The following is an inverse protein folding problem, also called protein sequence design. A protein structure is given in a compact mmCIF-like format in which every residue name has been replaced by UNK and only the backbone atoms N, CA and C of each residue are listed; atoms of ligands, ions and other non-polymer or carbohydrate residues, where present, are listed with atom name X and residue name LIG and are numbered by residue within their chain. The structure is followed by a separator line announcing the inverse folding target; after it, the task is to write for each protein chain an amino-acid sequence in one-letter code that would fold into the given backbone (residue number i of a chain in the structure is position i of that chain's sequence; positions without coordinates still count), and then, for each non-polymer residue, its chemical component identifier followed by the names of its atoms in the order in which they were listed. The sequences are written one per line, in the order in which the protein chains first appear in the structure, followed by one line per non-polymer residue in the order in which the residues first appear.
data_IF_041080318039
#
_entry.id   IF_041080318039
#
_cell.length_a   1.000
_cell.length_b   1.000
_cell.length_c   1.000
_cell.angle_alpha   90.00
_cell.angle_beta   90.00
_cell.angle_gamma   90.00
#
_symmetry.space_group_name_H-M   'P 1'
#
loop_
_entity.id
_entity.type
_entity.pdbx_description
1 polymer ?
#
# COMPACT_ATOMS: atom_id res chain seq x y z
N UNK A 1 -10.71 -13.20 8.70
CA UNK A 1 -9.68 -12.62 9.77
C UNK A 1 -8.62 -13.38 9.91
N UNK A 2 -7.47 -12.62 10.36
CA UNK A 2 -6.21 -13.53 10.45
C UNK A 2 -6.12 -14.50 11.78
N UNK A 3 -5.48 -14.97 12.02
CA UNK A 3 -5.52 -16.20 13.00
C UNK A 3 -4.07 -15.86 13.64
N UNK A 4 -4.42 -15.95 15.34
CA UNK A 4 -2.76 -14.63 16.11
C UNK A 4 -2.92 -15.97 17.14
N UNK A 5 -1.70 -16.36 17.33
CA UNK A 5 -0.99 -17.46 18.18
C UNK A 5 -0.58 -16.60 19.13
N UNK A 6 -0.66 -16.44 20.71
CA UNK A 6 0.56 -15.77 21.67
C UNK A 6 0.85 -16.91 22.72
N UNK A 7 2.27 -17.02 22.49
CA UNK A 7 2.69 -18.05 23.56
C UNK A 7 4.02 -17.68 23.91
N UNK A 8 3.26 -17.06 25.30
CA UNK A 8 4.16 -16.53 26.25
C UNK A 8 4.01 -17.05 27.86
N UNK A 9 5.00 -17.09 28.23
CA UNK A 9 5.42 -17.35 29.63
C UNK A 9 4.20 -16.43 30.85
N UNK A 10 4.41 -15.11 30.16
CA UNK A 10 3.74 -14.21 30.97
C UNK A 10 1.69 -14.28 31.14
N UNK A 11 0.99 -14.86 32.03
CA UNK A 11 -0.48 -15.12 31.58
C UNK A 11 -1.15 -13.45 31.53
N UNK A 12 -0.57 -12.22 32.49
CA UNK A 12 -0.77 -10.80 32.42
C UNK A 12 -0.66 -10.57 30.68
N UNK A 13 0.63 -10.45 30.58
CA UNK A 13 1.22 -10.51 29.08
C UNK A 13 -0.28 -10.63 28.26
N UNK A 14 -0.30 -11.93 28.45
CA UNK A 14 -1.24 -13.18 26.78
C UNK A 14 -2.58 -12.31 26.95
N UNK A 15 -3.02 -12.25 28.31
CA UNK A 15 -4.23 -11.66 28.17
C UNK A 15 -4.50 -10.18 27.67
N UNK A 16 -3.51 -9.55 28.25
CA UNK A 16 -3.86 -7.48 27.83
C UNK A 16 -3.67 -7.98 26.09
N UNK A 17 -2.43 -8.52 25.71
CA UNK A 17 -2.02 -8.65 24.44
C UNK A 17 -3.73 -9.06 23.61
N UNK A 18 -4.30 -10.20 24.16
CA UNK A 18 -5.62 -10.57 23.25
C UNK A 18 -6.14 -9.65 23.32
N UNK A 19 -6.92 -8.99 24.61
CA UNK A 19 -7.92 -7.90 24.52
C UNK A 19 -7.29 -6.67 23.45
N UNK A 20 -6.12 -6.24 23.79
CA UNK A 20 -5.75 -4.87 22.68
C UNK A 20 -6.04 -5.54 21.41
N UNK A 21 -6.15 -6.88 20.79
CA UNK A 21 -5.99 -7.03 19.61
C UNK A 21 -7.26 -7.61 19.08
N UNK A 22 -8.39 -7.77 20.18
CA UNK A 22 -9.93 -8.35 20.04
C UNK A 22 -9.96 -7.53 19.05
N UNK A 23 -11.34 -8.43 18.09
CA UNK A 23 -11.78 -7.87 16.81
C UNK A 23 -10.99 -7.83 15.70
N UNK A 24 -9.62 -7.58 15.85
CA UNK A 24 -9.03 -7.94 14.66
C UNK A 24 -8.25 -9.03 14.63
N UNK A 25 -7.75 -9.77 15.42
CA UNK A 25 -7.58 -11.24 15.31
C UNK A 25 -8.71 -12.49 15.32
N UNK A 26 -8.31 -13.05 15.05
CA UNK A 26 -8.91 -14.77 15.65
C UNK A 26 -7.84 -15.19 16.57
N UNK A 27 -7.71 -15.04 17.92
CA UNK A 27 -7.02 -14.96 18.75
C UNK A 27 -6.82 -16.58 19.65
N UNK A 28 -6.16 -16.94 20.19
CA UNK A 28 -5.37 -18.54 20.97
C UNK A 28 -4.66 -18.08 21.64
N UNK A 29 -3.67 -18.37 22.93
CA UNK A 29 -2.99 -18.24 23.83
C UNK A 29 -2.60 -19.75 24.45
N UNK A 30 -0.92 -19.63 24.54
CA UNK A 30 -0.74 -20.70 25.64
C UNK A 30 0.05 -19.89 26.22
N UNK A 31 1.10 -21.19 27.20
CA UNK A 31 1.74 -20.14 28.09
C UNK A 31 3.60 -21.56 28.12
N UNK A 32 2.93 -22.75 27.48
CA UNK A 32 4.05 -23.72 27.61
C UNK A 32 4.29 -24.12 26.03
N UNK A 33 5.55 -24.45 25.76
CA UNK A 33 6.06 -24.48 24.89
C UNK A 33 5.83 -25.65 23.64
N UNK A 34 5.09 -27.01 24.49
CA UNK A 34 4.64 -28.15 23.86
C UNK A 34 2.99 -27.33 23.50
N UNK A 35 2.47 -26.96 24.03
CA UNK A 35 1.10 -26.23 23.76
C UNK A 35 0.95 -25.58 22.28
N UNK A 36 2.05 -24.81 23.02
CA UNK A 36 2.45 -23.65 21.62
C UNK A 36 2.26 -24.40 20.32
N UNK A 37 3.79 -25.89 20.38
CA UNK A 37 3.79 -26.58 19.44
C UNK A 37 2.61 -27.50 18.58
N UNK A 38 1.22 -27.82 19.46
CA UNK A 38 0.17 -28.59 19.36
C UNK A 38 -0.66 -27.27 18.68
N UNK A 39 -0.78 -26.16 19.14
CA UNK A 39 -1.39 -25.11 18.52
C UNK A 39 -0.84 -24.90 16.98
N UNK A 40 0.53 -24.25 17.18
CA UNK A 40 1.14 -24.26 15.55
C UNK A 40 0.70 -25.04 14.85
N UNK A 41 0.63 -26.61 15.03
CA UNK A 41 0.42 -27.33 14.01
C UNK A 41 -1.18 -27.76 13.22
N UNK A 42 -2.44 -27.57 14.60
CA UNK A 42 -3.49 -28.05 14.51
C UNK A 42 -3.99 -26.97 14.03
N UNK A 43 -3.79 -25.21 14.81
CA UNK A 43 -4.65 -24.22 15.05
C UNK A 43 -3.80 -23.45 13.20
N UNK A 44 -2.50 -23.52 12.83
CA UNK A 44 -2.05 -22.77 11.96
C UNK A 44 -1.93 -21.32 11.36
N UNK A 45 -1.56 -20.85 12.51
CA UNK A 45 -2.00 -18.98 12.45
C UNK A 45 -1.01 -18.81 11.76
N UNK A 46 -1.87 -17.53 11.08
CA UNK A 46 -1.11 -16.74 10.49
C UNK A 46 -0.22 -15.75 11.01
N UNK A 47 -0.22 -15.19 12.31
CA UNK A 47 0.53 -14.66 13.21
C UNK A 47 1.14 -15.51 13.92
N UNK A 48 2.13 -15.20 15.11
CA UNK A 48 2.72 -15.99 16.50
C UNK A 48 3.92 -14.80 17.05
N UNK A 49 2.63 -14.21 18.00
CA UNK A 49 3.78 -14.06 18.96
C UNK A 49 4.25 -15.56 19.63
N UNK A 50 5.91 -15.24 19.83
CA UNK A 50 6.22 -15.99 20.71
C UNK A 50 7.78 -15.88 21.57
N UNK A 51 7.23 -16.31 22.71
CA UNK A 51 8.19 -16.38 23.72
C UNK A 51 9.34 -17.19 23.24
N UNK A 52 11.13 -16.50 23.24
CA UNK A 52 11.72 -17.92 23.46
C UNK A 52 12.23 -18.53 24.26
N UNK A 53 11.70 -17.73 25.48
CA UNK A 53 12.21 -18.80 26.73
C UNK A 53 11.04 -19.43 27.25
N UNK A 54 10.32 -19.89 26.59
CA UNK A 54 9.05 -20.95 26.94
C UNK A 54 9.30 -22.33 28.00
N UNK A 55 8.63 -22.01 29.54
CA UNK A 55 8.88 -23.57 29.91
C UNK A 55 8.57 -24.66 28.99
N UNK A 56 9.22 -25.95 29.64
CA UNK A 56 9.29 -27.38 28.63
C UNK A 56 10.10 -27.41 27.57
N UNK A 57 9.64 -26.70 26.52
CA UNK A 57 10.34 -26.44 24.93
C UNK A 57 10.82 -25.12 24.76
N UNK A 58 11.30 -24.69 24.19
CA UNK A 58 12.26 -22.98 24.04
C UNK A 58 11.30 -22.97 22.65
N UNK A 59 10.87 -21.61 22.85
CA UNK A 59 10.75 -21.34 21.52
C UNK A 59 11.42 -21.01 20.05
N UNK A 60 12.54 -20.89 20.31
CA UNK A 60 13.77 -21.98 19.18
C UNK A 60 13.49 -23.17 18.34
N UNK A 61 13.28 -24.23 19.78
CA UNK A 61 13.04 -25.44 19.49
C UNK A 61 11.24 -25.92 18.91
N UNK A 62 10.71 -24.64 19.23
CA UNK A 62 8.73 -25.09 18.91
C UNK A 62 9.30 -24.03 17.57
N UNK A 63 9.61 -22.80 17.04
CA UNK A 63 9.64 -22.75 16.24
C UNK A 63 10.14 -24.13 14.82
N UNK A 64 11.17 -24.21 15.04
CA UNK A 64 12.33 -25.35 14.43
C UNK A 64 11.33 -26.67 13.90
N UNK A 65 10.59 -27.07 15.30
CA UNK A 65 9.46 -28.04 14.58
C UNK A 65 8.14 -27.70 13.68
N UNK A 66 7.73 -26.92 14.26
CA UNK A 66 6.64 -26.18 13.32
C UNK A 66 7.02 -26.13 11.97
N UNK A 67 8.20 -25.59 11.70
CA UNK A 67 9.10 -25.14 10.23
C UNK A 67 8.84 -27.03 9.71
N UNK A 68 9.72 -28.11 10.29
CA UNK A 68 9.94 -29.58 9.90
C UNK A 68 8.47 -29.85 9.59
N UNK A 69 7.57 -29.50 10.52
CA UNK A 69 6.01 -29.95 10.37
C UNK A 69 5.04 -29.20 9.13
N UNK A 70 5.92 -28.47 7.77
CA UNK A 70 5.19 -27.50 7.09
C UNK A 70 4.42 -26.65 7.91
N UNK A 71 4.51 -25.77 8.88
CA UNK A 71 3.92 -24.27 9.30
C UNK A 71 4.70 -23.33 8.99
N UNK A 72 4.28 -22.16 8.87
CA UNK A 72 5.70 -21.34 8.69
C UNK A 72 4.42 -20.21 9.00
N UNK A 73 4.03 -19.59 10.02
CA UNK A 73 3.78 -18.33 10.55
C UNK A 73 4.38 -16.95 10.38
N UNK A 74 3.71 -15.91 10.40
CA UNK A 74 4.88 -15.14 10.63
C UNK A 74 5.62 -14.67 12.04
N UNK A 75 6.25 -14.86 12.38
CA UNK A 75 6.90 -14.24 13.67
C UNK A 75 7.25 -13.49 14.21
N UNK A 76 6.44 -12.84 15.62
CA UNK A 76 7.12 -12.11 16.09
C UNK A 76 7.67 -12.70 17.58
N UNK A 77 8.75 -12.39 17.41
CA UNK A 77 9.27 -13.20 18.83
C UNK A 77 9.98 -12.13 20.01
N UNK A 78 9.55 -12.53 20.97
CA UNK A 78 9.82 -11.79 22.65
C UNK A 78 10.81 -12.61 23.26
N UNK A 79 12.08 -11.96 23.48
CA UNK A 79 12.90 -12.41 24.72
C UNK A 79 13.62 -11.60 25.86
N UNK A 80 13.58 -11.95 26.94
CA UNK A 80 14.95 -11.98 27.96
C UNK A 80 16.35 -11.50 27.45
N UNK A 81 16.66 -12.46 26.35
CA UNK A 81 18.07 -12.70 26.34
C UNK A 81 18.39 -12.09 24.49
N UNK A 82 19.60 -11.31 24.35
CA UNK A 82 19.69 -11.12 22.94
C UNK A 82 21.06 -11.48 22.70
N UNK A 83 21.75 -12.69 22.78
CA UNK A 83 22.94 -12.60 22.46
C UNK A 83 23.56 -13.05 21.16
N UNK A 84 24.53 -13.25 20.53
CA UNK A 84 24.67 -13.58 18.90
C UNK A 84 24.32 -14.86 19.12
N UNK A 85 24.53 -15.71 19.41
CA UNK A 85 23.15 -17.25 19.18
C UNK A 85 21.96 -16.91 18.99
N UNK A 86 21.36 -16.34 19.67
CA UNK A 86 19.62 -15.89 19.43
C UNK A 86 19.62 -15.32 18.37
N UNK A 87 20.73 -14.15 18.02
CA UNK A 87 20.18 -13.34 17.18
C UNK A 87 20.59 -14.26 15.49
N UNK A 88 21.31 -15.20 15.65
CA UNK A 88 21.98 -16.04 14.66
C UNK A 88 20.84 -17.08 14.60
N UNK A 89 19.82 -18.03 15.42
CA UNK A 89 18.92 -18.65 15.15
C UNK A 89 17.52 -17.53 14.66
N UNK A 90 17.33 -16.54 15.27
CA UNK A 90 16.36 -15.40 15.10
C UNK A 90 16.46 -15.36 13.31
N UNK A 91 17.64 -15.22 12.61
CA UNK A 91 17.73 -14.88 11.41
C UNK A 91 17.47 -16.16 10.77
N UNK A 92 18.15 -17.47 10.84
CA UNK A 92 17.77 -18.55 10.14
C UNK A 92 16.28 -19.10 9.89
N UNK A 93 15.99 -18.64 11.57
CA UNK A 93 14.11 -19.60 11.49
C UNK A 93 13.12 -18.04 10.38
N UNK A 94 13.66 -17.21 9.76
CA UNK A 94 12.68 -16.39 9.30
C UNK A 94 12.09 -15.52 10.52
N UNK A 95 12.32 -15.02 11.47
CA UNK A 95 11.64 -14.32 12.67
C UNK A 95 11.13 -12.91 12.14
N UNK A 96 10.26 -12.37 11.65
CA UNK A 96 10.22 -11.14 11.03
C UNK A 96 10.23 -9.85 12.44
N UNK A 97 10.38 -10.34 13.36
CA UNK A 97 10.53 -9.07 14.55
C UNK A 97 11.09 -9.93 15.51
N UNK A 98 12.05 -9.24 16.61
CA UNK A 98 12.35 -9.42 17.83
C UNK A 98 12.04 -8.56 18.57
N UNK A 99 11.15 -8.24 20.06
CA UNK A 99 11.55 -7.71 21.15
C UNK A 99 12.05 -7.96 22.42
N UNK A 100 12.87 -7.46 22.95
CA UNK A 100 13.69 -7.22 24.52
C UNK A 100 12.28 -7.25 25.36
N UNK A 101 11.95 -8.12 26.11
CA UNK A 101 11.45 -8.21 27.86
C UNK A 101 12.15 -6.98 28.57
N UNK A 102 11.02 -5.85 29.51
CA UNK A 102 9.57 -6.23 29.30
C UNK A 102 9.45 -5.76 27.89
N UNK A 103 8.03 -5.52 27.11
CA UNK A 103 7.42 -5.48 26.06
C UNK A 103 5.97 -4.84 26.49
N UNK A 104 5.80 -3.56 25.82
CA UNK A 104 4.92 -2.63 25.80
C UNK A 104 3.67 -3.66 25.09
N UNK A 105 2.65 -3.74 25.42
CA UNK A 105 1.26 -4.46 25.20
C UNK A 105 0.78 -3.89 24.04
N UNK A 106 1.11 -2.49 23.93
CA UNK A 106 0.40 -1.52 22.87
C UNK A 106 1.66 -1.62 21.55
N UNK A 107 2.87 -1.15 21.78
CA UNK A 107 3.72 -1.40 21.37
C UNK A 107 3.52 -2.63 20.32
N UNK A 108 3.45 -3.90 21.22
CA UNK A 108 3.53 -5.24 20.25
C UNK A 108 2.44 -4.97 19.23
N UNK A 109 1.10 -4.79 19.90
CA UNK A 109 -0.16 -4.91 18.96
C UNK A 109 -0.11 -4.47 17.68
N UNK A 110 0.92 -2.87 17.74
CA UNK A 110 1.11 -2.12 16.94
C UNK A 110 1.97 -3.30 15.84
N UNK A 111 3.38 -3.65 16.29
CA UNK A 111 4.42 -4.10 15.53
C UNK A 111 3.34 -5.36 14.45
N UNK A 112 2.61 -6.26 15.90
CA UNK A 112 1.39 -7.39 14.64
C UNK A 112 0.71 -6.29 13.56
N UNK A 113 -0.10 -5.37 13.62
CA UNK A 113 -0.60 -4.83 12.53
C UNK A 113 0.00 -4.15 11.56
N UNK A 114 1.49 -4.11 11.59
CA UNK A 114 2.62 -3.81 10.48
C UNK A 114 2.88 -5.24 10.34
N UNK A 115 3.54 -6.44 10.79
CA UNK A 115 3.25 -7.93 10.33
C UNK A 115 2.28 -8.31 9.16
N UNK A 116 0.95 -7.86 9.16
CA UNK A 116 -0.11 -8.62 9.00
C UNK A 116 -0.09 -7.98 7.55
N UNK A 117 0.01 -6.57 8.04
CA UNK A 117 -0.06 -5.77 6.76
C UNK A 117 0.81 -5.76 5.78
N UNK A 118 2.09 -6.76 5.70
CA UNK A 118 3.37 -7.72 5.32
C UNK A 118 2.54 -8.96 4.44
N UNK A 119 1.89 -9.47 5.35
CA UNK A 119 1.08 -10.82 4.95
C UNK A 119 -0.02 -10.57 3.99
N UNK A 120 -0.84 -9.79 4.21
CA UNK A 120 -1.82 -9.24 3.08
C UNK A 120 -1.82 -7.72 3.05
N UNK A 121 -0.38 -7.72 1.83
CA UNK A 121 -0.49 -5.95 1.54
C UNK A 121 -1.80 -5.62 0.63
N UNK A 122 -2.33 -5.15 2.53
CA UNK A 122 -3.75 -3.57 1.52
C UNK A 122 -3.53 -3.12 0.31
N UNK A 123 -4.17 -3.72 -0.35
CA UNK A 123 -4.07 -3.21 -2.15
C UNK A 123 -3.60 -1.43 -1.55
N UNK A 124 -2.38 -1.40 -2.15
CA UNK A 124 -1.67 0.05 -1.73
C UNK A 124 -2.80 0.84 -2.09
N UNK A 125 -3.22 1.71 -0.85
CA UNK A 125 -4.47 2.71 -0.47
C UNK A 125 -4.40 3.40 -1.94
N UNK A 126 -5.35 3.09 -2.67
CA UNK A 126 -5.29 3.25 -4.03
C UNK A 126 -5.17 4.64 -3.75
N UNK A 127 -4.03 5.38 -4.90
CA UNK A 127 -3.44 7.15 -5.03
C UNK A 127 -4.58 7.53 -5.17
N UNK A 128 -5.30 8.56 -4.40
CA UNK A 128 -6.25 9.40 -4.89
C UNK A 128 -5.99 9.72 -6.43
N UNK A 129 -6.94 10.06 -7.03
CA UNK A 129 -7.03 10.62 -8.27
C UNK A 129 -6.32 12.01 -8.47
N UNK A 130 -5.74 12.60 -7.92
CA UNK A 130 -5.10 13.45 -8.21
C UNK A 130 -3.46 13.34 -7.92
N UNK A 131 -3.00 11.84 -7.44
CA UNK A 131 -1.94 11.74 -7.39
C UNK A 131 -1.86 10.52 -8.83
N UNK A 132 -2.95 9.65 -9.32
CA UNK A 132 -2.90 9.09 -10.03
C UNK A 132 -3.01 10.08 -11.51
N UNK A 133 -3.67 10.98 -11.45
CA UNK A 133 -3.62 12.09 -12.48
C UNK A 133 -1.78 13.14 -12.80
N UNK A 134 -1.00 13.10 -11.16
CA UNK A 134 0.12 13.23 -11.67
C UNK A 134 1.03 12.78 -12.27
N UNK A 135 1.08 11.13 -12.09
CA UNK A 135 1.87 10.02 -12.30
C UNK A 135 1.85 9.91 -14.34
N UNK A 136 0.94 10.02 -14.61
CA UNK A 136 0.14 9.48 -16.14
C UNK A 136 1.02 11.01 -16.70
N UNK A 137 0.30 12.26 -15.96
CA UNK A 137 0.92 13.31 -16.77
C UNK A 137 2.49 13.35 -16.91
N UNK A 138 2.95 13.09 -15.97
CA UNK A 138 4.86 12.63 -15.31
C UNK A 138 5.06 11.89 -16.50
N UNK A 139 4.72 10.46 -16.57
CA UNK A 139 5.10 9.66 -17.57
C UNK A 139 5.28 10.28 -18.89
N UNK A 140 3.68 11.16 -19.77
CA UNK A 140 3.72 11.53 -20.49
C UNK A 140 4.49 13.04 -20.87
N UNK A 141 5.37 13.22 -19.76
CA UNK A 141 6.94 14.08 -20.24
C UNK A 141 6.22 15.65 -19.57
N UNK A 142 5.43 16.08 -18.93
CA UNK A 142 5.19 17.04 -18.22
C UNK A 142 5.81 17.47 -17.19
N UNK A 143 5.93 18.90 -17.50
CA UNK A 143 7.22 19.46 -15.97
C UNK A 143 6.05 20.22 -15.52
N UNK A 144 6.72 19.57 -13.96
CA UNK A 144 5.59 20.49 -12.74
C UNK A 144 5.65 22.12 -12.71
N UNK A 145 6.82 22.67 -13.25
CA UNK A 145 7.07 23.83 -13.24
C UNK A 145 5.86 24.68 -13.94
N UNK A 146 5.15 24.46 -15.01
CA UNK A 146 4.30 25.34 -15.32
C UNK A 146 2.75 24.77 -14.88
N UNK A 147 2.45 26.49 -15.02
CA UNK A 147 0.88 26.34 -14.49
C UNK A 147 -0.26 25.24 -15.43
N UNK A 148 0.02 25.44 -16.51
CA UNK A 148 -0.94 24.29 -17.43
C UNK A 148 -0.56 22.72 -16.52
N UNK A 149 0.67 22.41 -15.91
CA UNK A 149 0.23 20.69 -15.28
C UNK A 149 -0.48 20.98 -13.85
N UNK A 150 -0.11 22.11 -13.07
CA UNK A 150 -1.14 21.88 -12.48
C UNK A 150 -2.77 22.55 -12.37
N UNK A 151 -3.29 22.98 -13.56
CA UNK A 151 -4.27 23.05 -14.29
C UNK A 151 -4.95 21.72 -14.44
N UNK A 152 -3.96 20.98 -15.38
CA UNK A 152 -4.59 19.65 -15.82
C UNK A 152 -4.58 18.81 -14.41
N UNK A 153 -4.08 18.84 -13.25
CA UNK A 153 -4.38 17.92 -12.13
C UNK A 153 -5.42 18.42 -11.89
N UNK A 154 -6.40 19.53 -11.83
CA UNK A 154 -7.59 19.68 -11.15
C UNK A 154 -8.75 19.27 -12.54
N UNK A 155 -8.31 19.68 -13.87
CA UNK A 155 -9.33 19.60 -14.88
C UNK A 155 -9.42 17.78 -15.22
N UNK A 156 -8.49 16.69 -15.10
CA UNK A 156 -8.69 15.99 -14.80
C UNK A 156 -9.81 14.89 -14.47
N UNK A 157 -9.14 15.33 -12.76
CA UNK A 157 -10.18 14.06 -11.81
C UNK A 157 -11.87 15.49 -12.10
N UNK A 158 -12.17 16.63 -12.66
CA UNK A 158 -13.48 17.04 -12.74
C UNK A 158 -14.09 16.24 -13.47
N UNK A 159 -13.29 15.98 -14.65
CA UNK A 159 -13.70 15.49 -16.09
C UNK A 159 -14.44 14.39 -16.09
N UNK A 160 -13.47 13.62 -15.07
CA UNK A 160 -13.64 11.67 -14.19
C UNK A 160 -14.74 12.15 -13.99
N UNK A 161 -14.96 13.07 -12.76
CA UNK A 161 -16.69 13.00 -11.90
C UNK A 161 -17.24 13.28 -12.85
N UNK A 162 -17.74 13.58 -14.03
CA UNK A 162 -18.77 14.45 -14.45
C UNK A 162 -18.55 14.24 -16.17
N UNK A 163 -18.63 12.87 -16.70
CA UNK A 163 -18.83 12.63 -18.05
C UNK A 163 -19.49 12.96 -18.97
N UNK A 164 -18.91 13.50 -20.01
CA UNK A 164 -19.83 14.16 -20.90
C UNK A 164 -19.65 15.83 -21.01
N UNK A 165 -19.01 16.37 -20.01
CA UNK A 165 -19.01 18.15 -19.80
C UNK A 165 -18.38 18.56 -20.69
N UNK A 166 -19.01 19.50 -21.12
CA UNK A 166 -17.88 20.76 -22.05
C UNK A 166 -16.84 20.91 -21.40
N UNK A 167 -15.51 20.69 -21.71
CA UNK A 167 -14.14 21.03 -20.91
C UNK A 167 -14.34 22.75 -21.08
N UNK A 168 -15.07 23.62 -21.93
CA UNK A 168 -14.78 24.65 -22.30
C UNK A 168 -15.58 25.78 -21.63
N UNK A 169 -16.70 24.65 -21.43
CA UNK A 169 -17.49 25.93 -20.28
C UNK A 169 -17.80 25.75 -19.27
N UNK A 170 -17.40 24.69 -18.82
CA UNK A 170 -17.76 23.88 -17.36
C UNK A 170 -16.59 23.39 -16.65
N UNK A 171 -15.42 22.78 -17.39
CA UNK A 171 -14.48 22.23 -16.87
C UNK A 171 -13.51 23.66 -16.51
N UNK A 172 -13.07 24.23 -17.21
CA UNK A 172 -12.10 25.56 -17.20
C UNK A 172 -12.37 26.59 -16.67
N UNK A 173 -13.85 27.24 -16.28
CA UNK A 173 -14.18 27.72 -15.10
C UNK A 173 -13.92 27.07 -13.90
N UNK A 174 -14.37 26.06 -13.45
CA UNK A 174 -13.99 25.26 -12.28
C UNK A 174 -12.63 25.28 -11.93
N UNK A 175 -11.81 24.95 -12.78
CA UNK A 175 -10.03 24.91 -12.84
C UNK A 175 -9.75 26.66 -12.11
N UNK A 176 -10.43 27.22 -13.09
CA UNK A 176 -9.98 28.52 -13.06
C UNK A 176 -10.57 29.09 -11.61
N UNK A 177 -11.40 28.72 -10.70
CA UNK A 177 -12.48 29.40 -9.78
C UNK A 177 -11.41 28.18 -8.58
N UNK A 178 -10.73 26.93 -8.52
CA UNK A 178 -9.85 26.46 -7.77
C UNK A 178 -8.47 27.14 -7.62
N UNK A 179 -8.02 27.69 -8.75
CA UNK A 179 -6.78 27.99 -8.89
C UNK A 179 -6.12 29.46 -9.07
N UNK A 180 -7.59 29.83 -9.07
CA UNK A 180 -7.73 31.54 -8.75
C UNK A 180 -6.98 32.24 -9.87
N UNK A 181 -7.53 31.54 -11.61
CA UNK A 181 -7.14 32.01 -12.36
C UNK A 181 -8.27 32.53 -13.61
N UNK A 182 -8.14 33.06 -14.53
CA UNK A 182 -9.31 33.31 -15.70
C UNK A 182 -9.50 31.92 -16.63
N UNK A 183 -10.28 31.75 -17.18
CA UNK A 183 -10.55 30.57 -18.24
C UNK A 183 -9.89 30.31 -19.33
N UNK A 184 -9.62 31.43 -19.95
CA UNK A 184 -9.00 31.93 -20.98
C UNK A 184 -7.34 31.51 -20.91
N UNK A 185 -6.97 31.99 -19.81
CA UNK A 185 -5.32 31.62 -18.96
C UNK A 185 -5.49 30.20 -19.10
N UNK A 186 -6.39 29.53 -18.15
CA UNK A 186 -6.69 28.46 -17.85
C UNK A 186 -6.18 26.92 -19.56
N UNK A 187 -6.71 27.75 -20.49
CA UNK A 187 -6.75 27.42 -21.71
C UNK A 187 -6.06 27.10 -22.27
N UNK A 188 -5.09 28.39 -22.22
CA UNK A 188 -3.78 28.42 -22.95
C UNK A 188 -2.88 28.00 -22.13
N UNK A 189 -2.60 28.04 -20.62
CA UNK A 189 -1.69 27.46 -20.17
C UNK A 189 -1.96 25.58 -20.19
N UNK A 190 -3.04 25.39 -20.25
CA UNK A 190 -2.98 23.85 -20.95
C UNK A 190 -2.50 23.37 -22.47
N UNK A 191 -2.91 24.33 -23.18
CA UNK A 191 -2.50 24.56 -24.63
C UNK A 191 -0.94 24.56 -24.70
N UNK A 192 -0.48 25.25 -24.04
CA UNK A 192 1.27 25.26 -23.83
C UNK A 192 1.59 24.36 -23.08
N UNK A 193 1.44 24.07 -22.14
CA UNK A 193 1.86 22.34 -21.45
C UNK A 193 1.91 21.17 -22.56
N UNK A 194 0.70 21.07 -22.64
CA UNK A 194 0.54 19.72 -23.82
C UNK A 194 1.66 19.83 -25.66
N UNK A 195 1.31 21.41 -25.70
CA UNK A 195 2.31 21.35 -26.65
C UNK A 195 3.87 20.93 -26.21
N UNK A 196 4.37 21.58 -25.15
CA UNK A 196 5.78 21.39 -24.94
C UNK A 196 5.44 19.80 -24.61
N UNK A 197 5.15 18.74 -24.10
CA UNK A 197 4.84 17.84 -23.52
C UNK A 197 4.87 16.25 -25.17
N UNK A 198 4.09 16.94 -25.77
CA UNK A 198 3.94 16.83 -26.96
C UNK A 198 5.47 16.67 -27.47
N UNK A 199 5.82 17.74 -27.92
CA UNK A 199 6.83 17.96 -28.60
C UNK A 199 8.24 16.73 -28.20
N UNK A 200 8.77 16.83 -27.35
CA UNK A 200 9.55 16.01 -26.34
C UNK A 200 9.07 14.35 -26.13
N UNK A 201 7.64 14.11 -26.46
CA UNK A 201 6.80 12.83 -26.20
C UNK A 201 7.90 11.52 -26.62
N UNK A 202 7.22 10.52 -25.60
CA UNK A 202 8.11 9.61 -25.92
C UNK A 202 6.69 8.49 -26.86
N UNK A 203 6.71 8.64 -27.82
CA UNK A 203 5.80 7.75 -28.94
C UNK A 203 5.11 6.64 -28.49
N UNK A 204 5.97 5.61 -27.68
CA UNK A 204 5.58 4.24 -27.07
C UNK A 204 4.30 4.81 -25.86
N UNK A 205 5.14 6.01 -25.39
CA UNK A 205 3.73 6.13 -23.92
C UNK A 205 2.77 6.63 -24.27
N UNK A 206 2.73 7.94 -25.81
CA UNK A 206 1.64 8.43 -25.62
C UNK A 206 0.80 7.17 -26.56
N UNK A 207 1.30 6.67 -27.25
CA UNK A 207 0.32 5.35 -28.28
C UNK A 207 -0.68 4.34 -26.66
N UNK A 208 -0.01 4.25 -25.98
CA UNK A 208 -1.05 4.03 -25.08
C UNK A 208 -2.14 4.44 -24.78
N UNK A 209 -2.17 5.86 -24.71
CA UNK A 209 -3.42 6.85 -24.87
C UNK A 209 -3.78 7.17 -26.14
N UNK A 210 -3.47 7.62 -26.93
CA UNK A 210 -3.64 8.49 -28.18
C UNK A 210 -3.50 7.31 -29.52
N UNK A 211 -4.17 7.11 -30.27
CA UNK A 211 -4.50 6.52 -31.50
C UNK A 211 -3.07 7.34 -32.65
N UNK A 212 -2.87 6.63 -33.17
CA UNK A 212 -1.84 7.41 -34.70
C UNK A 212 -2.74 6.99 -35.19
N UNK A 213 -2.74 8.75 -36.54
CA UNK A 213 -3.70 9.24 -37.74
C UNK A 213 -3.27 8.04 -38.86
N UNK A 214 -3.72 8.25 -39.87
CA UNK A 214 -4.44 7.19 -41.30
C UNK A 214 -2.79 7.21 -41.26
N UNK A 215 -1.97 7.85 -41.25
CA UNK A 215 -0.38 8.15 -41.94
C UNK A 215 0.79 7.54 -40.72
N UNK A 216 -0.07 6.66 -39.43
CA UNK A 216 0.68 5.91 -38.80
C UNK A 216 1.32 6.84 -37.50
N UNK A 217 1.59 8.13 -37.82
CA UNK A 217 1.68 9.49 -36.73
C UNK A 217 0.74 10.01 -36.32
N UNK A 218 1.56 10.12 -34.78
CA UNK A 218 0.58 10.79 -33.60
C UNK A 218 0.40 12.51 -33.81
N UNK A 219 -1.39 12.35 -33.99
CA UNK A 219 -1.34 13.84 -34.01
C UNK A 219 -1.04 14.90 -32.83
N UNK A 220 -1.06 16.02 -32.26
CA UNK A 220 -1.14 17.04 -31.13
C UNK A 220 -2.84 16.47 -30.60
N UNK A 221 -3.20 16.17 -29.68
CA UNK A 221 -4.53 15.95 -29.40
C UNK A 221 -4.99 17.45 -29.04
N UNK A 222 -6.35 17.57 -29.39
CA UNK A 222 -7.28 19.11 -28.67
C UNK A 222 -7.15 19.41 -27.38
N UNK A 223 -6.61 20.23 -26.73
CA UNK A 223 -7.38 20.27 -24.59
C UNK A 223 -8.01 19.09 -24.41
N UNK A 224 -9.14 19.66 -25.22
CA UNK A 224 -10.58 18.52 -24.90
C UNK A 224 -10.16 17.21 -24.90
N UNK A 225 -10.40 16.88 -25.87
CA UNK A 225 -9.40 15.21 -26.52
C UNK A 225 -8.92 14.65 -25.47
N UNK A 226 -7.42 15.90 -25.14
CA UNK A 226 -6.42 15.35 -24.26
C UNK A 226 -7.18 14.91 -22.80
N UNK A 227 -8.10 16.04 -22.26
CA UNK A 227 -8.58 15.65 -20.54
C UNK A 227 -9.33 15.03 -21.05
N UNK A 228 -10.72 14.65 -21.37
CA UNK A 228 -11.57 13.48 -21.58
C UNK A 228 -10.69 12.32 -21.63
N UNK A 229 -9.89 11.91 -22.75
CA UNK A 229 -9.03 10.55 -22.81
C UNK A 229 -8.49 9.76 -21.18
N UNK A 230 -7.49 10.94 -21.24
CA UNK A 230 -7.32 10.78 -19.40
C UNK A 230 -8.41 10.49 -18.30
N UNK A 231 -9.41 11.36 -18.34
CA UNK A 231 -10.23 11.05 -17.27
C UNK A 231 -10.91 9.79 -17.82
N UNK A 232 -11.39 9.30 -19.30
CA UNK A 232 -11.65 7.65 -19.55
C UNK A 232 -10.99 6.55 -18.73
N UNK A 233 -9.35 6.88 -19.46
CA UNK A 233 -8.93 5.74 -18.94
C UNK A 233 -8.74 5.63 -17.18
N UNK A 234 -8.47 6.77 -16.83
CA UNK A 234 -8.50 6.85 -14.92
C UNK A 234 -9.95 6.38 -14.77
N UNK A 235 -11.41 6.47 -14.93
CA UNK A 235 -12.69 6.15 -15.00
C UNK A 235 -12.53 4.34 -15.07
N UNK A 236 -12.02 4.09 -16.02
CA UNK A 236 -11.41 2.17 -16.58
C UNK A 236 -10.53 1.60 -15.50
N UNK A 237 -9.25 2.21 -15.33
CA UNK A 237 -8.87 2.13 -13.80
C UNK A 237 -9.46 1.86 -12.92
N UNK A 238 -10.63 2.70 -12.17
CA UNK A 238 -11.14 2.45 -10.86
C UNK A 238 -12.20 1.79 -10.56
N UNK A 239 -13.02 1.15 -11.90
CA UNK A 239 -13.53 0.05 -12.00
C UNK A 239 -15.39 0.58 -11.77
N UNK A 240 -15.48 1.93 -12.02
CA UNK A 240 -16.50 3.09 -11.71
C UNK A 240 -17.29 2.77 -13.33
#
# INVERSE_FOLDING_TARGET
MLKLLIADSSEEFCLALAEQTAGTYRVRRCQQGKDALELILSYKPDLLVLDLMLPELDGISVLQRAMDGGVRPVVLATTRIMNDYVQEQIARLDVAFAMIKPCDVKATAEHLRDLANHLHPLPPARPDIHTLTANILLKLGFSTKHNGYNYLREAIPLAMQRPGQMVTKQIYPEVGRLCDAGKDQVERCIRTAIDSAFRRRNDVLWREFFQPGPDGNLSRPSNGLFISTLAEQLRNEDGV
#
